data_IF_204286086450
#
_entry.id   IF_204286086450
#
_cell.length_a   1.000
_cell.length_b   1.000
_cell.length_c   1.000
_cell.angle_alpha   90.00
_cell.angle_beta   90.00
_cell.angle_gamma   90.00
#
_symmetry.space_group_name_H-M   'P 1'
#
loop_
_entity.id
_entity.type
_entity.pdbx_description
1 polymer ?
#
# COMPACT_ATOMS: atom_id res chain seq x y z
N UNK A 1 -6.97 3.76 10.70
CA UNK A 1 -7.63 2.18 11.72
C UNK A 1 -6.96 1.41 11.21
N UNK A 2 -7.26 0.94 9.95
CA UNK A 2 -6.62 -0.12 8.92
C UNK A 2 -5.21 -0.38 8.74
N UNK A 3 -4.44 1.06 8.93
CA UNK A 3 -2.83 0.95 8.32
C UNK A 3 -2.08 0.86 10.10
N UNK A 4 -1.41 0.10 9.58
CA UNK A 4 -0.56 -0.60 10.88
C UNK A 4 0.10 0.36 11.69
N UNK A 5 0.43 1.33 11.31
CA UNK A 5 0.82 2.71 12.31
C UNK A 5 -0.23 3.43 13.43
N UNK A 6 -1.36 3.37 12.41
CA UNK A 6 -1.98 3.68 12.71
C UNK A 6 -3.61 2.97 13.93
N UNK A 7 -2.48 2.18 14.57
CA UNK A 7 -3.34 1.19 15.30
C UNK A 7 -2.22 1.13 16.39
N UNK A 8 -2.82 1.17 17.74
CA UNK A 8 -2.96 2.09 19.05
C UNK A 8 -3.13 0.11 19.79
N UNK A 9 -4.37 -1.00 19.46
CA UNK A 9 -4.53 -1.92 19.82
C UNK A 9 -3.72 -3.06 19.18
N UNK A 10 -4.17 -4.25 20.21
CA UNK A 10 -3.58 -5.43 19.43
C UNK A 10 -4.16 -5.85 18.61
N UNK A 11 -5.48 -5.79 17.93
CA UNK A 11 -6.60 -6.33 17.04
C UNK A 11 -6.53 -5.81 15.68
N UNK A 12 -6.02 -6.54 14.98
CA UNK A 12 -5.46 -6.04 13.67
C UNK A 12 -7.44 -6.29 12.70
N UNK A 13 -7.37 -4.93 12.77
CA UNK A 13 -9.21 -4.83 11.53
C UNK A 13 -8.75 -5.89 10.32
N UNK A 14 -7.64 -6.45 9.80
CA UNK A 14 -7.79 -7.20 8.83
C UNK A 14 -7.92 -8.75 8.60
N UNK A 15 -7.99 -9.03 9.76
CA UNK A 15 -8.32 -10.15 10.13
C UNK A 15 -9.43 -11.04 9.98
N UNK A 16 -10.28 -9.49 9.91
CA UNK A 16 -11.84 -10.04 9.99
C UNK A 16 -12.70 -9.82 8.28
N UNK A 17 -11.38 -9.63 7.62
CA UNK A 17 -11.59 -9.38 5.68
C UNK A 17 -11.01 -10.02 4.93
N UNK A 18 -10.88 -10.21 4.27
CA UNK A 18 -10.51 -11.08 2.82
C UNK A 18 -9.83 -10.40 2.19
N UNK A 19 -8.22 -11.21 1.61
CA UNK A 19 -7.34 -10.83 1.38
C UNK A 19 -7.77 -9.53 0.09
N UNK A 20 -8.17 -10.12 -0.75
CA UNK A 20 -8.86 -8.49 -1.78
C UNK A 20 -9.45 -7.45 -1.22
N UNK A 21 -10.77 -7.47 -0.10
CA UNK A 21 -11.39 -6.49 0.37
C UNK A 21 -10.11 -5.58 1.30
N UNK A 22 -9.12 -6.04 2.01
CA UNK A 22 -7.75 -6.01 2.70
C UNK A 22 -6.98 -5.27 1.54
N UNK A 23 -6.59 -5.24 0.73
CA UNK A 23 -5.93 -5.26 -0.57
C UNK A 23 -6.41 -3.95 -1.16
N UNK A 24 -7.72 -3.71 -1.03
CA UNK A 24 -8.50 -2.88 -1.98
C UNK A 24 -8.59 -1.29 -0.83
N UNK A 25 -9.06 -2.17 0.29
CA UNK A 25 -8.45 -0.77 1.68
C UNK A 25 -7.42 -0.19 1.36
N UNK A 26 -6.33 -1.13 1.31
CA UNK A 26 -4.76 -0.50 1.60
C UNK A 26 -4.53 0.49 0.15
N UNK A 27 -4.65 -0.35 -0.73
CA UNK A 27 -4.72 0.49 -2.30
C UNK A 27 -5.32 2.17 -2.38
N UNK A 28 -6.95 1.49 -1.80
CA UNK A 28 -7.15 2.92 -1.86
C UNK A 28 -6.59 4.72 -1.26
N UNK A 29 -6.08 4.28 0.29
CA UNK A 29 -5.06 5.45 0.71
C UNK A 29 -4.32 6.29 -0.63
N UNK A 30 -3.97 6.23 -1.68
CA UNK A 30 -3.14 6.76 -2.60
C UNK A 30 -4.22 7.92 -2.72
N UNK A 31 -5.79 7.08 -3.65
CA UNK A 31 -6.56 7.74 -3.92
C UNK A 31 -7.04 9.02 -2.87
N UNK A 32 -7.81 8.52 -2.03
CA UNK A 32 -7.79 9.47 -0.62
C UNK A 32 -7.20 10.71 -0.81
N UNK A 33 -5.78 10.02 -0.11
CA UNK A 33 -4.80 11.12 -0.12
C UNK A 33 -4.20 11.92 -1.31
N UNK A 34 -4.66 11.31 -2.53
CA UNK A 34 -4.78 12.37 -3.50
C UNK A 34 -6.01 13.59 -3.53
N UNK A 35 -7.19 13.04 -2.89
CA UNK A 35 -8.59 13.93 -3.02
C UNK A 35 -8.49 14.90 -1.40
N UNK A 36 -7.71 14.00 -0.67
CA UNK A 36 -7.74 15.40 0.19
C UNK A 36 -6.43 16.43 0.11
N UNK A 37 -5.12 16.26 -1.08
CA UNK A 37 -4.25 16.96 -1.10
C UNK A 37 -5.17 18.21 -2.13
N UNK A 38 -6.08 17.89 -2.91
CA UNK A 38 -6.55 18.64 -3.96
C UNK A 38 -7.65 19.92 -3.19
N UNK A 39 -8.47 18.77 -2.09
CA UNK A 39 -9.26 19.40 -1.00
C UNK A 39 -8.40 20.66 -0.19
N UNK A 40 -7.26 20.42 0.05
CA UNK A 40 -6.43 21.78 0.91
C UNK A 40 -5.55 22.27 0.05
N UNK A 41 -5.75 22.04 -1.41
CA UNK A 41 -4.85 22.82 -2.68
C UNK A 41 -3.16 22.97 -2.48
N UNK A 42 -2.85 21.61 -2.24
CA UNK A 42 -1.45 21.48 -1.80
C UNK A 42 -0.95 21.79 -3.08
N UNK A 43 0.35 21.83 -3.01
CA UNK A 43 1.32 21.99 -4.84
C UNK A 43 1.13 20.88 -5.53
N UNK A 44 1.14 20.94 -7.09
CA UNK A 44 1.44 19.26 -7.83
C UNK A 44 2.31 18.48 -7.54
N UNK A 45 3.52 19.39 -7.20
CA UNK A 45 4.88 18.13 -6.91
C UNK A 45 4.08 17.15 -5.48
N UNK A 46 3.74 17.48 -4.51
CA UNK A 46 3.40 16.76 -3.41
C UNK A 46 2.05 15.93 -3.85
N UNK A 47 1.39 16.07 -4.49
CA UNK A 47 -0.17 15.03 -4.82
C UNK A 47 0.34 14.46 -5.73
N UNK A 48 1.80 14.65 -6.79
CA UNK A 48 2.63 13.63 -7.70
C UNK A 48 3.25 12.39 -6.75
N UNK A 49 3.85 13.20 -5.82
CA UNK A 49 4.26 11.84 -4.71
C UNK A 49 3.37 11.58 -4.14
N UNK A 50 2.41 11.63 -3.17
CA UNK A 50 1.06 11.07 -2.91
C UNK A 50 0.82 9.94 -4.23
N UNK A 51 0.66 10.20 -5.29
CA UNK A 51 0.07 8.99 -6.30
C UNK A 51 1.29 7.85 -6.74
N UNK A 52 2.24 8.63 -6.56
CA UNK A 52 3.49 7.83 -7.41
C UNK A 52 4.27 7.20 -6.59
N UNK A 53 4.22 7.23 -4.36
CA UNK A 53 4.69 6.95 -4.20
C UNK A 53 4.80 5.24 -3.86
N UNK A 54 3.89 4.32 -4.06
CA UNK A 54 4.13 2.96 -4.21
C UNK A 54 4.13 2.46 -5.85
N UNK A 55 3.98 3.19 -6.50
CA UNK A 55 4.27 2.85 -8.07
C UNK A 55 3.45 1.68 -8.55
N UNK A 56 3.61 0.38 -9.29
CA UNK A 56 3.26 -0.03 -9.01
C UNK A 56 3.61 -1.26 -8.26
N UNK A 57 3.69 -1.49 -7.16
CA UNK A 57 4.32 -2.39 -6.46
C UNK A 57 3.32 -3.11 -5.72
N UNK A 58 3.98 -4.55 -5.49
CA UNK A 58 2.58 -5.40 -5.13
C UNK A 58 2.48 -5.76 -3.31
N UNK A 59 1.22 -5.69 -2.65
CA UNK A 59 0.78 -5.58 -1.79
C UNK A 59 0.89 -7.09 -1.28
N UNK A 60 2.38 -7.52 -0.85
CA UNK A 60 2.74 -9.12 -1.00
C UNK A 60 2.32 -9.82 0.16
N UNK A 61 2.03 -9.46 0.84
CA UNK A 61 1.36 -9.96 2.15
C UNK A 61 -0.26 -10.16 2.09
N UNK A 62 -1.09 -9.85 1.40
CA UNK A 62 -2.50 -10.26 1.16
C UNK A 62 -2.25 -10.82 -0.08
N UNK A 63 -1.32 -10.65 -1.11
CA UNK A 63 -1.10 -11.15 -1.98
C UNK A 63 -1.11 -13.15 -1.55
N UNK A 64 0.19 -13.02 -0.80
CA UNK A 64 0.81 -14.25 -0.27
C UNK A 64 -0.39 -15.20 0.00
N UNK A 65 -1.50 -14.71 1.40
CA UNK A 65 -2.36 -15.21 2.02
C UNK A 65 -3.46 -15.62 1.14
N UNK A 66 -3.58 -15.08 -0.01
CA UNK A 66 -4.49 -15.64 -1.17
C UNK A 66 -4.07 -16.74 -1.85
N UNK A 67 -2.96 -16.73 -2.34
CA UNK A 67 -2.11 -17.60 -3.32
C UNK A 67 -2.27 -18.87 -2.39
N UNK A 68 -1.51 -18.49 -1.44
CA UNK A 68 -1.55 -20.08 0.07
C UNK A 68 -3.43 -20.48 0.47
N UNK A 69 -3.77 -20.16 0.33
CA UNK A 69 -5.21 -20.27 0.66
C UNK A 69 -6.27 -20.61 -0.33
N UNK A 70 -5.72 -20.88 -1.99
CA UNK A 70 -6.19 -20.97 -2.95
C UNK A 70 -5.71 -22.49 -3.39
N UNK A 71 -7.50 -22.66 -4.24
CA UNK A 71 -7.51 -24.46 -4.46
C UNK A 71 -6.02 -24.26 -5.21
N UNK A 72 -6.26 -23.43 -6.29
CA UNK A 72 -5.55 -23.31 -7.52
C UNK A 72 -4.26 -22.00 -7.39
N UNK A 73 -3.19 -22.25 -6.86
CA UNK A 73 -2.48 -21.12 -6.82
C UNK A 73 -2.03 -19.90 -7.66
N UNK A 74 -2.11 -20.81 -8.89
CA UNK A 74 -1.25 -20.10 -10.15
C UNK A 74 -2.72 -19.11 -10.98
N UNK A 75 -3.96 -19.92 -10.93
CA UNK A 75 -5.25 -18.78 -10.86
C UNK A 75 -4.92 -17.82 -10.32
N UNK A 76 -3.90 -17.61 -9.03
CA UNK A 76 -4.51 -15.95 -8.56
C UNK A 76 -3.84 -15.02 -9.48
N UNK A 77 -4.69 -13.85 -9.57
CA UNK A 77 -4.15 -13.08 -10.24
C UNK A 77 -3.29 -12.47 -9.48
N UNK A 78 -1.92 -11.47 -8.96
CA UNK A 78 -1.32 -10.50 -9.29
C UNK A 78 -1.66 -9.48 -9.60
N UNK A 79 -1.94 -8.86 -10.32
CA UNK A 79 -2.71 -7.61 -10.72
C UNK A 79 -3.61 -7.19 -9.99
N UNK A 80 -4.62 -7.87 -9.63
CA UNK A 80 -5.87 -7.33 -8.15
C UNK A 80 -4.84 -7.46 -7.33
N UNK A 81 -3.52 -7.32 -6.82
CA UNK A 81 -3.07 -7.08 -5.75
C UNK A 81 -1.68 -5.81 -5.94
N UNK A 82 -1.76 -5.27 -7.41
CA UNK A 82 -0.86 -4.28 -7.09
C UNK A 82 -1.37 -3.05 -6.98
N UNK A 83 -0.70 -2.15 -6.95
CA UNK A 83 -0.84 -0.67 -7.01
C UNK A 83 -1.23 -0.35 -8.56
N UNK A 84 -2.01 -0.01 -8.74
CA UNK A 84 -2.24 0.73 -9.86
C UNK A 84 -0.90 1.96 -10.72
N UNK A 85 -0.25 2.32 -10.24
CA UNK A 85 0.22 3.38 -10.46
C UNK A 85 0.03 4.94 -10.34
N UNK A 86 0.83 5.53 -11.21
CA UNK A 86 1.78 5.27 -12.33
C UNK A 86 3.34 5.42 -11.39
N UNK A 87 3.99 4.78 -11.91
CA UNK A 87 5.66 4.66 -11.25
C UNK A 87 6.25 5.94 -11.06
N UNK A 88 6.96 6.24 -9.97
CA UNK A 88 8.07 7.28 -10.21
C UNK A 88 8.81 7.84 -11.33
N UNK A 89 7.96 9.56 -11.21
CA UNK A 89 8.73 9.80 -12.88
C UNK A 89 9.78 11.14 -12.07
N UNK A 90 10.04 11.19 -11.16
CA UNK A 90 10.91 12.35 -11.01
C UNK A 90 12.22 11.03 -9.97
N UNK A 91 13.52 11.96 -9.74
CA UNK A 91 14.29 11.17 -8.53
C UNK A 91 13.56 11.10 -6.99
N UNK A 92 13.16 12.41 -6.86
CA UNK A 92 12.64 12.67 -5.37
C UNK A 92 11.31 11.50 -4.99
N UNK A 93 10.11 11.34 -6.01
CA UNK A 93 9.13 10.32 -5.89
C UNK A 93 10.19 9.33 -5.66
N UNK A 94 10.84 9.00 -6.44
CA UNK A 94 12.08 7.42 -6.37
C UNK A 94 12.58 7.47 -5.30
N UNK A 95 13.06 8.23 -4.69
CA UNK A 95 13.34 8.50 -3.01
C UNK A 95 13.00 8.18 -1.79
N UNK A 96 11.50 8.63 -2.08
CA UNK A 96 10.41 8.35 -0.94
C UNK A 96 9.32 7.05 -1.23
N UNK A 97 9.83 6.78 -2.29
CA UNK A 97 9.63 5.24 -2.46
C UNK A 97 10.28 4.00 -2.13
N UNK A 98 11.47 4.57 -2.16
CA UNK A 98 12.40 3.64 -1.59
C UNK A 98 12.58 3.66 0.12
N UNK A 99 12.45 4.65 0.45
CA UNK A 99 12.13 5.44 2.21
C UNK A 99 11.16 4.55 2.73
N UNK A 100 10.31 4.87 2.04
CA UNK A 100 9.10 4.43 2.86
C UNK A 100 8.66 2.75 2.74
N UNK A 101 9.27 1.85 1.62
CA UNK A 101 9.79 0.59 1.33
C UNK A 101 10.82 0.42 2.80
N UNK A 102 12.11 1.19 3.06
CA UNK A 102 12.97 0.12 3.80
C UNK A 102 12.24 0.93 5.42
N UNK A 103 11.64 1.83 5.85
CA UNK A 103 10.97 2.63 7.07
C UNK A 103 9.98 1.28 7.40
N UNK A 104 9.34 1.21 6.53
CA UNK A 104 8.07 0.04 7.24
C UNK A 104 8.76 -1.16 7.06
N UNK A 105 10.13 -1.69 6.37
CA UNK A 105 10.38 -3.13 6.44
C UNK A 105 10.98 -2.95 7.82
N UNK A 106 11.66 -2.03 8.27
CA UNK A 106 12.66 -2.19 9.42
C UNK A 106 11.60 -1.82 10.86
N UNK A 107 10.49 -0.91 10.65
CA UNK A 107 9.77 -0.66 11.77
C UNK A 107 8.80 -2.05 12.00
N UNK A 108 8.94 -2.85 11.22
CA UNK A 108 8.11 -4.08 10.94
C UNK A 108 8.74 -5.36 12.10
N UNK A 109 10.37 -5.24 12.04
CA UNK A 109 10.77 -6.27 12.69
C UNK A 109 10.75 -6.27 14.36
N UNK A 110 10.38 -7.08 14.85
CA UNK A 110 9.68 -7.24 16.73
C UNK A 110 10.82 -6.86 17.43
N UNK A 111 12.17 -7.14 16.67
CA UNK A 111 13.16 -7.16 17.85
C UNK A 111 14.29 -6.21 17.06
N UNK A 112 14.38 -5.17 16.94
CA UNK A 112 15.90 -4.79 15.94
C UNK A 112 17.03 -4.71 16.29
#
# INVERSE_FOLDING_TARGET
YFFKENQLGKDNPHNKLTPNLSTLIIMSHVKDGVEMAEEYKLPKIIKDIIEQHHGTSLVKYFYLIMKNSSKDPDDVNEDEFRYPGPIPETKEAGIIMLADGVEAAVRSIGDP
#
